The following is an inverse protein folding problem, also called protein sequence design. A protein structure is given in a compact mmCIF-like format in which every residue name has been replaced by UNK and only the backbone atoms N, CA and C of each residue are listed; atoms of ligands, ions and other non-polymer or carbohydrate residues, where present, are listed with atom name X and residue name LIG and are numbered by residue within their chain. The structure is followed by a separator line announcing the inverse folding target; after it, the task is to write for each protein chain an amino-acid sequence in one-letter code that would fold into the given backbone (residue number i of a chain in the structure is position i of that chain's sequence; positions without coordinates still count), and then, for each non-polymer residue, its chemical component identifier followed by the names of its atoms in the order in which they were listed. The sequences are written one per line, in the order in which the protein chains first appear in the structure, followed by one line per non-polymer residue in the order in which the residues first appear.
data_IF_169574991116
#
_entry.id   IF_169574991116
#
_cell.length_a   1.000
_cell.length_b   1.000
_cell.length_c   1.000
_cell.angle_alpha   90.00
_cell.angle_beta   90.00
_cell.angle_gamma   90.00
#
_symmetry.space_group_name_H-M   'P 1'
#
loop_
_entity.id
_entity.type
_entity.pdbx_description
1 polymer ?
#
# COMPACT_ATOMS: atom_id res chain seq x y z
N UNK A 1 1.58 -17.22 20.77
CA UNK A 1 0.22 -17.12 19.96
C UNK A 1 1.00 -16.26 18.90
N UNK A 2 0.66 -16.16 17.65
CA UNK A 2 0.92 -15.30 16.55
C UNK A 2 0.03 -13.71 16.90
N UNK A 3 0.42 -12.99 16.79
CA UNK A 3 -0.03 -11.60 17.10
C UNK A 3 0.46 -10.78 15.60
N UNK A 4 -0.83 -10.10 15.53
CA UNK A 4 -0.99 -9.23 14.54
C UNK A 4 -0.55 -7.30 14.91
N UNK A 5 0.08 -7.11 13.85
CA UNK A 5 0.27 -5.45 14.30
C UNK A 5 -1.13 -4.77 13.46
N UNK A 6 -1.42 -4.06 14.27
CA UNK A 6 -2.64 -3.17 13.64
C UNK A 6 -1.87 -1.41 12.96
N UNK A 7 -1.95 -1.54 12.01
CA UNK A 7 -1.82 -0.11 11.40
C UNK A 7 -2.86 0.69 11.17
N UNK A 8 -3.01 1.81 11.28
CA UNK A 8 -3.80 2.88 11.24
C UNK A 8 -4.53 2.97 9.89
N UNK A 9 -5.69 3.17 10.42
CA UNK A 9 -6.61 3.06 7.95
C UNK A 9 -6.02 4.50 7.49
N UNK A 10 -6.12 5.48 8.93
CA UNK A 10 -5.45 6.81 8.35
C UNK A 10 -4.16 6.77 7.39
N UNK A 11 -3.35 6.14 7.70
CA UNK A 11 -2.30 6.03 7.29
C UNK A 11 -1.08 6.85 7.82
N UNK A 12 0.20 6.89 7.86
CA UNK A 12 1.48 7.35 7.72
C UNK A 12 1.46 9.15 7.64
N UNK A 13 1.86 9.74 8.93
CA UNK A 13 1.67 11.20 9.17
C UNK A 13 2.72 11.28 9.71
N UNK A 14 3.78 10.91 9.30
CA UNK A 14 5.52 11.24 9.97
C UNK A 14 5.92 12.00 8.65
N UNK A 15 7.28 12.41 9.08
CA UNK A 15 8.10 12.94 8.28
C UNK A 15 8.33 11.34 6.95
N UNK A 16 8.45 11.92 5.61
CA UNK A 16 8.77 11.34 5.09
C UNK A 16 10.32 10.99 4.39
N UNK A 17 11.14 10.27 4.54
CA UNK A 17 12.75 9.69 3.71
C UNK A 17 12.55 10.14 2.83
N UNK A 18 13.94 10.76 2.21
CA UNK A 18 14.62 10.94 1.29
C UNK A 18 14.42 9.52 0.25
N UNK A 19 13.94 10.00 -0.32
CA UNK A 19 14.17 8.76 -1.55
C UNK A 19 15.86 8.13 -1.55
N UNK A 20 16.08 7.02 -1.53
CA UNK A 20 17.20 6.57 -1.64
C UNK A 20 18.33 5.97 -2.79
N UNK A 21 17.56 6.36 -3.98
CA UNK A 21 18.04 5.77 -5.11
C UNK A 21 18.42 6.83 -5.86
N UNK A 22 19.45 6.70 -6.55
CA UNK A 22 20.04 7.75 -7.30
C UNK A 22 19.11 8.49 -8.51
N UNK A 23 19.36 9.79 -8.78
CA UNK A 23 18.47 10.38 -10.18
C UNK A 23 16.77 9.95 -10.00
N UNK A 24 15.99 10.43 -9.32
CA UNK A 24 15.00 10.32 -9.01
C UNK A 24 14.05 11.16 -9.92
N UNK A 25 12.92 10.43 -11.03
CA UNK A 25 12.20 11.27 -11.76
C UNK A 25 10.66 11.96 -11.16
N UNK A 26 10.62 13.35 -11.20
CA UNK A 26 9.24 13.75 -10.83
C UNK A 26 8.08 12.73 -10.73
N UNK A 27 7.55 11.65 -11.68
CA UNK A 27 6.70 10.85 -10.98
C UNK A 27 7.25 9.61 -10.15
N UNK A 28 8.53 9.56 -10.05
CA UNK A 28 8.82 8.34 -9.08
C UNK A 28 8.78 9.06 -7.47
N UNK A 29 9.13 10.52 -7.80
CA UNK A 29 9.25 11.52 -6.22
C UNK A 29 7.35 11.45 -6.06
N UNK A 30 6.53 11.88 -6.89
CA UNK A 30 4.94 11.56 -6.75
C UNK A 30 4.54 10.28 -6.46
N UNK A 31 4.80 9.26 -6.24
CA UNK A 31 4.81 7.67 -6.52
C UNK A 31 5.23 7.55 -5.06
N UNK A 32 6.71 8.31 -4.10
CA UNK A 32 6.89 8.03 -3.56
C UNK A 32 6.47 8.19 -2.27
N UNK A 33 5.83 9.90 -2.82
CA UNK A 33 5.17 10.44 -1.48
C UNK A 33 3.90 9.99 -1.40
N UNK A 34 3.11 9.38 -2.07
CA UNK A 34 2.03 8.38 -2.44
C UNK A 34 1.88 7.19 -1.46
N UNK A 35 3.28 6.78 -1.69
CA UNK A 35 3.81 5.30 -0.79
C UNK A 35 3.60 5.46 0.20
N UNK A 36 3.75 6.78 1.24
CA UNK A 36 4.73 7.40 2.58
C UNK A 36 3.81 7.53 3.22
N UNK A 37 2.10 7.74 2.40
CA UNK A 37 0.85 8.07 3.19
C UNK A 37 -0.27 6.89 3.69
N UNK A 38 0.27 5.62 3.18
CA UNK A 38 -0.27 4.27 3.53
C UNK A 38 -0.11 3.53 4.58
N UNK A 39 -1.62 3.05 4.98
CA UNK A 39 -1.00 2.31 6.17
C UNK A 39 0.15 1.80 6.63
N UNK A 40 0.90 1.20 5.61
CA UNK A 40 1.62 0.28 5.41
C UNK A 40 3.41 1.17 6.03
N UNK A 41 2.98 2.36 5.36
CA UNK A 41 4.28 3.18 5.75
C UNK A 41 4.53 3.25 7.33
N UNK A 42 3.36 3.51 8.45
CA UNK A 42 3.71 3.15 9.45
C UNK A 42 4.52 2.01 9.81
N UNK A 43 4.31 0.84 9.35
CA UNK A 43 5.38 -0.41 9.76
C UNK A 43 6.48 -0.04 8.72
N UNK A 44 6.88 0.48 7.87
CA UNK A 44 8.19 0.90 7.74
C UNK A 44 9.13 1.39 8.40
N UNK A 45 8.18 2.60 9.11
CA UNK A 45 8.70 3.69 9.73
C UNK A 45 9.30 3.20 11.59
N UNK A 46 8.68 2.00 11.48
CA UNK A 46 9.22 1.12 12.62
C UNK A 46 10.59 1.11 13.01
N UNK A 47 11.30 0.99 14.32
CA UNK A 47 12.19 0.76 14.58
C UNK A 47 12.42 -0.82 14.09
N UNK A 48 13.58 -0.79 13.81
CA UNK A 48 14.39 -2.35 13.00
C UNK A 48 13.37 -2.58 11.77
N UNK A 49 12.73 -1.60 11.38
CA UNK A 49 12.20 -1.92 9.68
C UNK A 49 12.82 -1.60 8.45
N UNK A 50 13.48 -0.43 9.01
CA UNK A 50 14.54 0.36 8.37
C UNK A 50 15.05 0.06 7.35
N UNK A 51 15.49 -1.29 6.92
CA UNK A 51 15.67 -1.75 5.72
C UNK A 51 14.85 -1.86 4.75
N UNK A 52 13.73 -1.85 5.04
CA UNK A 52 12.68 -2.07 4.01
C UNK A 52 12.45 -0.58 2.98
N UNK A 53 13.53 0.45 3.72
CA UNK A 53 12.74 1.73 2.83
C UNK A 53 13.59 1.72 1.37
N UNK A 54 15.01 0.86 1.06
CA UNK A 54 14.73 0.55 -0.15
C UNK A 54 14.23 -0.24 -0.91
N UNK A 55 13.56 -1.48 -0.21
CA UNK A 55 12.49 -2.02 -1.26
C UNK A 55 11.67 -0.88 -1.62
N UNK A 56 10.95 -0.45 -0.75
CA UNK A 56 9.65 0.61 -1.13
C UNK A 56 10.17 1.64 -2.29
N UNK A 57 11.37 2.07 -2.37
CA UNK A 57 11.93 2.49 -3.50
C UNK A 57 12.26 2.01 -4.56
N UNK A 58 12.71 0.75 -4.52
CA UNK A 58 13.11 -0.37 -5.96
C UNK A 58 11.47 -0.45 -6.19
N UNK A 59 10.78 -0.64 -5.41
CA UNK A 59 8.98 -1.28 -5.55
C UNK A 59 8.20 0.22 -6.71
N UNK A 60 8.89 1.66 -6.16
CA UNK A 60 8.54 2.83 -6.69
C UNK A 60 8.86 3.07 -8.28
N UNK A 61 10.35 2.67 -8.11
CA UNK A 61 10.84 2.81 -9.27
C UNK A 61 10.53 1.80 -10.79
N UNK A 62 10.18 0.52 -10.34
CA UNK A 62 9.99 -0.19 -10.59
C UNK A 62 8.63 -0.17 -11.05
N UNK A 63 7.36 0.15 -10.56
CA UNK A 63 6.16 0.40 -10.35
C UNK A 63 5.96 1.52 -11.59
N UNK A 64 6.96 2.68 -11.33
CA UNK A 64 7.20 3.71 -12.57
C UNK A 64 7.10 3.45 -13.61
N UNK A 65 7.92 2.45 -14.25
CA UNK A 65 8.44 2.28 -14.91
C UNK A 65 7.09 1.09 -16.08
N UNK A 66 6.64 0.24 -14.75
CA UNK A 66 5.44 -0.39 -15.23
C UNK A 66 4.21 0.48 -15.46
N UNK A 67 4.52 1.42 -15.65
CA UNK A 67 3.20 2.92 -16.11
C UNK A 67 3.56 2.83 -17.64
N UNK A 68 4.38 2.71 -18.04
CA UNK A 68 5.10 2.97 -19.59
C UNK A 68 4.53 1.87 -20.45
N UNK A 69 3.43 2.05 -21.38
CA UNK A 69 2.76 0.76 -21.97
C UNK A 69 3.42 -0.06 -22.30
N UNK A 70 4.70 0.44 -23.09
CA UNK A 70 5.79 -0.80 -23.48
C UNK A 70 6.57 -1.54 -22.75
N UNK A 71 6.51 -1.63 -21.28
CA UNK A 71 7.13 -2.36 -20.60
C UNK A 71 7.12 -3.61 -20.44
N UNK A 72 8.08 -4.16 -20.34
CA UNK A 72 7.90 -5.77 -20.40
C UNK A 72 7.04 -6.13 -19.34
N UNK A 73 6.44 -7.34 -19.72
CA UNK A 73 5.75 -7.94 -18.65
C UNK A 73 6.59 -8.38 -17.68
N UNK A 74 7.79 -9.04 -17.54
CA UNK A 74 8.68 -9.37 -16.76
C UNK A 74 8.67 -8.55 -15.32
N UNK A 75 8.24 -7.20 -16.21
CA UNK A 75 8.60 -5.87 -14.90
C UNK A 75 7.22 -5.96 -13.71
N UNK A 76 6.01 -6.46 -14.16
CA UNK A 76 4.94 -6.70 -13.69
C UNK A 76 4.87 -7.62 -12.62
N UNK A 77 5.68 -8.89 -12.69
CA UNK A 77 6.17 -10.07 -11.95
C UNK A 77 6.81 -9.34 -10.75
N UNK A 78 8.28 -8.46 -11.38
CA UNK A 78 8.90 -7.71 -9.97
C UNK A 78 8.06 -6.74 -9.09
N UNK A 79 7.14 -6.26 -9.67
CA UNK A 79 6.26 -5.27 -8.78
C UNK A 79 5.45 -5.92 -8.22
N UNK A 80 5.00 -6.74 -8.03
CA UNK A 80 4.36 -7.60 -7.63
C UNK A 80 5.01 -8.36 -6.19
N UNK A 81 6.47 -8.88 -6.69
CA UNK A 81 7.59 -8.82 -5.48
C UNK A 81 7.75 -8.30 -4.77
N UNK A 82 8.11 -6.98 -5.11
CA UNK A 82 8.37 -6.11 -4.59
C UNK A 82 6.99 -5.82 -3.20
N UNK A 83 5.91 -5.64 -3.60
CA UNK A 83 4.78 -5.22 -3.08
C UNK A 83 4.44 -6.10 -1.83
N UNK A 84 4.77 -7.73 -2.62
CA UNK A 84 4.49 -8.55 -1.58
C UNK A 84 5.47 -8.01 -0.21
N UNK A 85 6.83 -7.86 -0.54
CA UNK A 85 7.80 -7.79 0.47
C UNK A 85 7.82 -6.80 1.37
N UNK A 86 6.69 -5.26 0.66
CA UNK A 86 6.36 -4.50 1.84
C UNK A 86 5.15 -4.59 2.29
N UNK A 87 4.51 -5.10 2.17
CA UNK A 87 3.14 -5.11 2.80
C UNK A 87 1.77 -4.62 1.79
N UNK A 88 1.93 -4.37 0.61
CA UNK A 88 1.15 -3.67 -0.02
C UNK A 88 0.32 -4.70 -0.90
N UNK A 89 0.32 -5.52 -0.66
CA UNK A 89 -0.49 -7.01 -0.59
C UNK A 89 -1.51 -7.30 -0.09
N UNK A 90 -2.68 -7.95 0.05
CA UNK A 90 -3.05 -8.92 0.98
C UNK A 90 -2.09 -10.11 1.83
N UNK A 91 -1.59 -10.63 0.58
CA UNK A 91 -0.59 -11.90 0.97
C UNK A 91 0.64 -10.96 1.48
N UNK A 92 1.23 -9.69 1.31
CA UNK A 92 2.18 -9.68 1.97
C UNK A 92 1.76 -8.97 3.47
N UNK A 93 0.79 -8.39 3.51
CA UNK A 93 0.36 -7.81 5.19
C UNK A 93 0.15 -9.17 5.63
N UNK A 94 -0.35 -9.94 5.51
CA UNK A 94 -0.67 -11.60 5.88
C UNK A 94 0.67 -11.95 6.50
N UNK A 95 1.86 -12.12 5.63
CA UNK A 95 3.48 -12.36 5.79
C UNK A 95 3.89 -12.00 7.01
N UNK A 96 3.84 -10.51 6.57
CA UNK A 96 4.46 -9.24 7.97
C UNK A 96 3.87 -9.66 9.04
N UNK A 97 2.46 -10.01 8.95
CA UNK A 97 1.75 -10.09 10.00
C UNK A 97 1.33 -8.65 10.26
N UNK A 98 0.75 -7.97 9.39
CA UNK A 98 0.28 -6.54 9.63
C UNK A 98 -1.63 -6.65 9.28
N UNK A 99 -1.92 -5.94 9.96
CA UNK A 99 -3.40 -5.58 9.23
C UNK A 99 -3.53 -3.90 9.50
N UNK A 100 -4.57 -3.86 8.48
CA UNK A 100 -5.41 -1.85 8.57
C UNK A 100 -6.09 -2.27 9.68
N UNK A 101 -6.18 -1.43 10.71
CA UNK A 101 -6.97 -1.15 11.41
C UNK A 101 -8.31 -0.62 10.86
N UNK A 102 -9.71 -0.88 11.51
CA UNK A 102 -10.75 0.01 11.22
C UNK A 102 -10.49 1.27 11.58
N UNK A 103 -11.39 2.42 11.33
CA UNK A 103 -11.52 3.48 12.13
C UNK A 103 -12.61 3.09 12.61
N UNK A 104 -12.42 3.22 13.71
CA UNK A 104 -13.32 3.07 14.77
C UNK A 104 -14.89 4.16 14.57
N UNK A 105 -14.93 5.07 14.34
CA UNK A 105 -15.62 6.28 14.10
C UNK A 105 -16.48 6.27 12.59
N UNK A 106 -15.96 5.30 11.74
CA UNK A 106 -16.33 5.02 10.68
C UNK A 106 -17.51 4.07 10.71
N UNK A 107 -16.48 2.49 11.29
CA UNK A 107 -17.24 1.24 11.89
C UNK A 107 -18.40 1.90 12.64
N UNK A 108 -18.11 2.38 13.50
CA UNK A 108 -19.60 3.29 14.25
C UNK A 108 -20.76 3.54 13.61
N UNK A 109 -20.49 4.33 12.54
CA UNK A 109 -21.53 4.80 11.37
C UNK A 109 -21.92 3.78 10.78
N UNK A 110 -21.18 2.83 10.13
CA UNK A 110 -22.13 1.52 9.05
C UNK A 110 -23.16 1.44 9.35
N UNK A 111 -24.11 0.97 8.88
CA UNK A 111 -25.02 -0.09 9.16
C UNK A 111 -24.61 -1.44 9.07
N UNK A 112 -25.33 -2.15 10.00
CA UNK A 112 -25.15 -3.71 10.38
C UNK A 112 -25.21 -4.43 9.42
N UNK A 113 -25.82 -4.28 8.50
CA UNK A 113 -26.50 -5.04 7.30
C UNK A 113 -25.98 -4.43 5.87
N UNK A 114 -24.80 -4.47 6.19
CA UNK A 114 -24.25 -2.65 4.78
C UNK A 114 -23.27 -4.19 4.19
N UNK A 115 -23.99 -4.62 4.02
CA UNK A 115 -23.73 -5.48 3.50
C UNK A 115 -23.48 -5.54 1.76
N UNK A 116 -23.68 -5.40 1.72
CA UNK A 116 -23.79 -5.26 0.87
C UNK A 116 -23.93 -4.70 0.09
N UNK A 117 -23.94 -4.40 -0.35
CA UNK A 117 -23.80 -3.39 -0.82
C UNK A 117 -23.31 -4.08 -1.62
N UNK A 118 -23.25 -4.60 -1.81
CA UNK A 118 -22.79 -5.23 -2.68
C UNK A 118 -23.19 -4.22 -3.65
N UNK A 119 -23.66 -3.89 -3.93
CA UNK A 119 -24.17 -3.92 -4.73
C UNK A 119 -23.80 -3.30 -5.26
N UNK A 120 -23.84 -2.70 -5.21
CA UNK A 120 -23.34 -1.81 -5.75
C UNK A 120 -22.49 -2.22 -6.64
N UNK A 121 -22.81 -2.92 -6.93
CA UNK A 121 -22.88 -2.56 -7.35
C UNK A 121 -23.15 -2.58 -8.51
N UNK A 122 -24.29 -2.65 -8.14
CA UNK A 122 -24.19 -2.47 -8.98
C UNK A 122 -24.63 -1.61 -9.23
N UNK A 123 -24.64 -1.90 -9.58
CA UNK A 123 -24.79 -1.23 -10.16
C UNK A 123 -24.60 -1.13 -10.68
N UNK A 124 -25.13 -1.09 -10.73
CA UNK A 124 -24.58 -0.89 -11.03
C UNK A 124 -25.06 -0.61 -11.77
N UNK A 125 -25.42 -0.80 -11.67
CA UNK A 125 -25.57 -0.84 -11.80
C UNK A 125 -26.19 0.02 -12.77
N UNK A 126 -26.49 -0.36 -12.50
CA UNK A 126 -26.88 0.01 -13.54
C UNK A 126 -27.22 0.64 -13.80
N UNK A 127 -26.92 0.54 -13.94
CA UNK A 127 -27.08 1.06 -14.74
C UNK A 127 -27.55 0.87 -15.12
N UNK A 128 -27.71 0.43 -15.47
CA UNK A 128 -27.11 0.53 -16.58
C UNK A 128 -26.96 0.83 -16.44
#
# INVERSE_FOLDING_TARGET
AFRLTALPSEGYRGPVPDFPLPDPSDRELTVWEWAWQTPQACAWAMLGESWRIRTVAMWVRVSVRCEDPDAPSSLLAQVHRFADQIGLTTAGLAEMGWKVAEDEVAAAKSPPSSVVRPRRLRVASDGG
#
